data_IF_677721777360
#
_entry.id   IF_677721777360
#
_cell.length_a   1.000
_cell.length_b   1.000
_cell.length_c   1.000
_cell.angle_alpha   90.00
_cell.angle_beta   90.00
_cell.angle_gamma   90.00
#
_symmetry.space_group_name_H-M   'P 1'
#
loop_
_entity.id
_entity.type
_entity.pdbx_description
1 polymer ?
#
# COMPACT_ATOMS: atom_id res chain seq x y z
N UNK A 1 -1.99 5.70 6.38
CA UNK A 1 -1.73 4.75 7.44
C UNK A 1 -2.00 3.25 6.37
N UNK A 2 -1.54 2.18 6.17
CA UNK A 2 -1.20 0.79 5.42
C UNK A 2 -1.35 -0.25 6.11
N UNK A 3 -2.36 -1.23 5.44
CA UNK A 3 -2.80 -1.92 5.97
C UNK A 3 -2.31 -3.45 5.05
N UNK A 4 -1.97 -4.44 6.04
CA UNK A 4 -1.08 -5.83 4.81
C UNK A 4 -1.78 -6.71 4.71
N UNK A 5 -3.36 -6.35 3.93
CA UNK A 5 -4.01 -7.75 3.82
C UNK A 5 -4.08 -8.50 2.48
N UNK A 6 -4.90 -9.19 2.00
CA UNK A 6 -4.84 -9.90 0.49
C UNK A 6 -4.71 -8.72 -0.57
N UNK A 7 -5.50 -7.74 0.34
CA UNK A 7 -5.22 -6.57 -0.62
C UNK A 7 -5.23 -5.24 0.04
N UNK A 8 -4.19 -3.98 -0.33
CA UNK A 8 -3.86 -2.83 0.32
C UNK A 8 -4.61 -1.72 0.59
N UNK A 9 -4.62 -1.32 1.76
CA UNK A 9 -5.38 0.41 1.36
C UNK A 9 -4.10 0.66 1.98
N UNK A 10 -4.44 2.23 1.35
CA UNK A 10 -3.79 3.20 1.52
C UNK A 10 -4.47 4.65 2.15
N UNK A 11 -4.49 5.27 3.27
CA UNK A 11 -5.36 6.22 3.92
C UNK A 11 -4.34 7.61 3.99
N UNK A 12 -5.05 8.47 4.00
CA UNK A 12 -4.89 9.96 4.21
C UNK A 12 -5.50 10.82 4.32
N UNK A 13 -4.81 12.28 4.81
CA UNK A 13 -6.06 13.42 5.20
C UNK A 13 -5.62 14.49 4.72
N UNK A 14 -6.74 15.17 3.72
CA UNK A 14 -6.35 16.31 3.19
C UNK A 14 -7.11 17.49 3.72
N UNK A 15 -6.72 18.51 3.22
CA UNK A 15 -7.54 20.02 3.33
C UNK A 15 -8.57 20.17 2.01
N UNK A 16 -7.76 19.45 0.73
CA UNK A 16 -8.33 19.65 -0.05
C UNK A 16 -9.03 19.07 -0.71
N UNK A 17 -10.85 18.81 -1.58
CA UNK A 17 -11.46 17.96 -1.83
C UNK A 17 -11.40 17.64 -3.48
N UNK A 18 -10.56 16.89 -3.54
CA UNK A 18 -9.72 16.55 -5.35
C UNK A 18 -9.83 15.20 -5.75
N UNK A 19 -11.33 14.93 -5.98
CA UNK A 19 -11.84 13.36 -6.66
C UNK A 19 -11.24 13.04 -7.47
N UNK A 20 -10.51 11.87 -7.94
CA UNK A 20 -10.66 10.96 -9.05
C UNK A 20 -11.10 9.95 -9.39
N UNK A 21 -10.30 9.71 -10.44
CA UNK A 21 -10.83 8.48 -10.78
C UNK A 21 -10.51 6.86 -10.23
N UNK A 22 -9.12 7.06 -9.86
CA UNK A 22 -8.46 6.02 -8.74
C UNK A 22 -8.31 6.86 -7.44
N UNK A 23 -9.53 5.68 -6.88
CA UNK A 23 -9.65 6.17 -4.93
C UNK A 23 -11.10 6.97 -4.69
N UNK A 24 -11.18 6.88 -3.65
CA UNK A 24 -12.11 7.85 -2.62
C UNK A 24 -12.04 8.51 -2.04
N UNK A 25 -12.71 9.98 -1.94
CA UNK A 25 -12.17 10.72 -0.85
C UNK A 25 -13.97 10.88 0.13
N UNK A 26 -13.38 11.20 0.91
CA UNK A 26 -14.49 11.09 2.11
C UNK A 26 -14.56 12.16 2.76
N UNK A 27 -15.66 12.97 3.33
CA UNK A 27 -15.51 13.38 4.75
C UNK A 27 -14.59 12.94 6.04
N UNK A 28 -14.15 13.87 6.42
CA UNK A 28 -13.07 13.61 7.71
C UNK A 28 -13.78 13.15 9.00
N UNK A 29 -13.91 12.13 9.68
CA UNK A 29 -14.49 11.46 10.74
C UNK A 29 -14.46 12.21 11.51
N UNK A 30 -13.37 12.63 12.18
CA UNK A 30 -12.99 13.52 13.24
C UNK A 30 -12.49 15.31 13.21
N UNK A 31 -12.61 15.67 11.86
CA UNK A 31 -12.36 16.73 11.65
C UNK A 31 -13.57 17.31 10.15
N UNK A 32 -14.57 18.54 10.67
CA UNK A 32 -15.45 18.73 9.73
C UNK A 32 -14.57 19.23 8.36
N UNK A 33 -13.45 19.95 9.16
CA UNK A 33 -12.69 21.03 7.85
C UNK A 33 -11.67 20.32 6.81
N UNK A 34 -12.06 18.75 7.13
CA UNK A 34 -10.46 18.14 6.05
C UNK A 34 -11.18 16.54 5.21
N UNK A 35 -11.10 16.22 4.40
CA UNK A 35 -11.38 15.00 3.96
C UNK A 35 -10.40 13.93 4.09
N UNK A 36 -10.71 12.65 4.26
CA UNK A 36 -10.03 11.47 4.39
C UNK A 36 -10.03 10.76 2.60
N UNK A 37 -8.99 10.62 2.24
CA UNK A 37 -8.53 9.98 0.81
C UNK A 37 -8.34 8.45 1.22
N UNK A 38 -8.83 7.67 0.45
CA UNK A 38 -8.25 6.02 0.45
C UNK A 38 -8.34 5.27 -0.87
N UNK A 39 -6.87 5.40 -1.11
CA UNK A 39 -6.45 3.96 -2.49
C UNK A 39 -6.75 2.59 -1.98
N UNK A 40 -6.72 1.59 -2.93
CA UNK A 40 -7.53 0.45 -2.87
C UNK A 40 -6.43 -0.22 -4.02
N UNK A 41 -5.42 -0.91 -3.42
CA UNK A 41 -4.51 -1.96 -4.14
C UNK A 41 -4.60 -3.51 -4.17
N UNK A 42 -5.44 -4.38 -5.30
CA UNK A 42 -5.97 -5.76 -5.22
C UNK A 42 -4.66 -6.16 -4.63
N UNK A 43 -3.42 -6.00 -4.85
CA UNK A 43 -2.14 -6.70 -5.02
C UNK A 43 -1.29 -6.54 -3.51
N UNK A 44 -2.26 -6.94 -2.68
CA UNK A 44 -1.41 -6.95 -1.20
C UNK A 44 -0.54 -8.16 -1.09
N UNK A 45 -0.53 -8.51 0.57
CA UNK A 45 0.06 -9.52 1.04
C UNK A 45 0.60 -10.79 0.45
N UNK A 46 -0.53 -11.43 -0.55
CA UNK A 46 -0.45 -12.38 -1.42
C UNK A 46 0.69 -12.30 -2.38
N UNK A 47 0.44 -10.95 -3.22
CA UNK A 47 1.27 -11.08 -4.09
C UNK A 47 2.61 -11.05 -4.13
N UNK A 48 3.30 -10.05 -2.42
CA UNK A 48 4.61 -10.56 -2.05
C UNK A 48 4.60 -12.10 -2.12
N UNK A 49 4.00 -12.57 -1.21
CA UNK A 49 3.91 -13.90 -0.74
C UNK A 49 4.04 -14.97 -1.92
N UNK A 50 3.80 -14.54 -3.54
CA UNK A 50 3.63 -15.67 -4.51
C UNK A 50 5.31 -15.26 -4.92
N UNK A 51 5.94 -13.74 -4.91
CA UNK A 51 7.10 -13.70 -5.60
C UNK A 51 8.07 -14.14 -4.13
N UNK A 52 7.64 -14.15 -3.19
CA UNK A 52 8.69 -14.93 -1.87
C UNK A 52 9.08 -16.19 -2.03
N UNK A 53 7.68 -16.89 -2.75
CA UNK A 53 7.77 -18.05 -2.85
C UNK A 53 8.32 -18.79 -3.94
N UNK A 54 8.23 -17.56 -5.31
CA UNK A 54 9.44 -18.20 -6.18
C UNK A 54 10.69 -17.65 -6.50
N UNK A 55 10.82 -16.85 -5.92
CA UNK A 55 12.35 -16.23 -6.00
C UNK A 55 13.49 -16.18 -4.62
N UNK A 56 12.64 -17.08 -3.32
CA UNK A 56 13.62 -16.47 -1.83
C UNK A 56 13.33 -17.37 -1.30
N UNK A 57 13.29 -19.15 -1.73
CA UNK A 57 13.02 -20.15 -1.27
C UNK A 57 12.00 -20.68 0.28
N UNK A 58 10.89 -19.46 0.04
CA UNK A 58 9.50 -19.07 0.70
C UNK A 58 10.01 -18.38 1.95
N UNK A 59 11.44 -18.23 2.08
CA UNK A 59 12.38 -17.02 3.33
C UNK A 59 11.77 -15.70 3.42
N UNK A 60 11.85 -15.00 4.39
CA UNK A 60 11.77 -13.58 4.35
C UNK A 60 13.01 -13.20 4.80
N UNK A 61 13.85 -13.98 5.06
CA UNK A 61 14.74 -13.58 5.12
C UNK A 61 16.37 -13.45 4.62
N UNK A 62 16.10 -14.39 3.13
CA UNK A 62 15.98 -14.58 1.81
C UNK A 62 15.80 -13.59 0.79
N UNK A 63 14.22 -13.12 0.97
CA UNK A 63 13.79 -12.32 0.36
C UNK A 63 14.17 -10.68 0.76
N UNK A 64 14.53 -10.47 1.90
CA UNK A 64 14.67 -9.10 2.38
C UNK A 64 16.22 -8.96 2.26
N UNK A 65 17.54 -9.78 2.00
CA UNK A 65 18.61 -9.83 1.69
C UNK A 65 18.72 -9.57 0.03
N UNK A 66 17.76 -10.12 -0.52
CA UNK A 66 18.02 -9.93 -1.78
C UNK A 66 17.50 -8.11 -2.23
N UNK A 67 16.57 -7.79 -1.50
CA UNK A 67 15.95 -6.25 -1.79
C UNK A 67 17.26 -5.02 -1.21
N UNK A 68 17.71 -5.64 -0.11
CA UNK A 68 18.64 -5.09 0.33
C UNK A 68 20.40 -4.72 -1.05
N UNK A 69 20.70 -6.08 -1.15
CA UNK A 69 21.31 -5.61 -2.81
C UNK A 69 21.04 -4.90 -3.76
N UNK A 70 19.66 -5.25 -4.00
CA UNK A 70 19.19 -4.29 -5.14
C UNK A 70 19.12 -2.94 -5.19
N UNK A 71 19.91 -1.71 -5.83
CA UNK A 71 19.79 -0.87 -6.13
C UNK A 71 18.50 0.26 -5.97
N UNK A 72 18.08 1.13 -5.46
CA UNK A 72 16.80 1.80 -5.68
C UNK A 72 16.58 1.79 -7.65
N UNK A 73 15.52 1.57 -8.18
CA UNK A 73 15.41 2.25 -9.33
C UNK A 73 14.94 3.64 -9.26
N UNK A 74 15.43 4.58 -10.12
CA UNK A 74 14.86 5.59 -10.33
C UNK A 74 13.64 5.96 -11.53
#
# INVERSE_FOLDING_TARGET
MVNNSAAQMVFDITAEHNPSLEGHVFSNPVDASGYMVMLWYKNGSLTREDIRNRCAEKSWEVFNKLLQQTPPRK
#
